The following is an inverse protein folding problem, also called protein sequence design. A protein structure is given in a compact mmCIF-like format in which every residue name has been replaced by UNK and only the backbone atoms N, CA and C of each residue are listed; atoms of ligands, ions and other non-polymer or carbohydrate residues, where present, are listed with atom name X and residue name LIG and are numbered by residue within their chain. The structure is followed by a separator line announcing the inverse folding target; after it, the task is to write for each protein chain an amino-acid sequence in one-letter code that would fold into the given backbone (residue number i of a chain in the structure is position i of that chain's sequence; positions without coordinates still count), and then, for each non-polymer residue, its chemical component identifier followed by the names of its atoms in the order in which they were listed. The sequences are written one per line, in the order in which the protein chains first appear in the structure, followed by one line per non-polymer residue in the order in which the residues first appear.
data_IF_004477736148
#
_entry.id   IF_004477736148
#
_cell.length_a   1.000
_cell.length_b   1.000
_cell.length_c   1.000
_cell.angle_alpha   90.00
_cell.angle_beta   90.00
_cell.angle_gamma   90.00
#
_symmetry.space_group_name_H-M   'P 1'
#
loop_
_entity.id
_entity.type
_entity.pdbx_description
1 polymer ?
#
# COMPACT_ATOMS: atom_id res chain seq x y z
N UNK A 1 -3.74 0.00 46.04
CA UNK A 1 -3.95 -1.29 45.62
C UNK A 1 -3.13 -2.39 45.13
N UNK A 2 -2.81 -3.88 45.61
CA UNK A 2 -1.89 -4.37 44.86
C UNK A 2 -1.99 -5.22 43.79
N UNK A 3 -1.36 -4.62 42.63
CA UNK A 3 -0.19 -5.07 41.42
C UNK A 3 0.46 -5.72 41.48
N UNK A 4 0.69 -6.34 40.11
CA UNK A 4 1.50 -7.77 39.86
C UNK A 4 2.35 -7.47 38.60
N UNK A 5 3.99 -7.02 38.86
CA UNK A 5 4.69 -6.18 38.06
C UNK A 5 5.82 -7.17 37.54
N UNK A 6 5.99 -7.30 36.20
CA UNK A 6 7.50 -7.76 35.94
C UNK A 6 8.46 -6.87 35.38
N UNK A 7 9.67 -6.94 36.45
CA UNK A 7 10.33 -6.07 36.28
C UNK A 7 11.92 -6.37 35.32
N UNK A 8 12.32 -5.33 34.60
CA UNK A 8 13.83 -5.12 34.12
C UNK A 8 15.15 -5.29 35.02
N UNK A 9 16.58 -6.27 34.18
CA UNK A 9 17.45 -6.27 34.93
C UNK A 9 17.96 -4.61 35.75
N UNK A 10 17.23 -3.36 35.43
CA UNK A 10 17.40 -2.44 35.77
C UNK A 10 16.47 -2.27 36.99
N UNK A 11 15.68 -2.73 37.23
CA UNK A 11 14.52 -2.56 38.07
C UNK A 11 13.58 -1.93 37.38
N UNK A 12 13.22 -1.39 36.35
CA UNK A 12 11.84 -0.54 35.81
C UNK A 12 10.85 -1.60 35.52
N UNK A 13 9.62 -1.15 35.36
CA UNK A 13 8.33 -2.19 35.44
C UNK A 13 8.35 -2.18 33.74
N UNK A 14 8.61 -3.71 33.25
CA UNK A 14 8.24 -3.62 31.61
C UNK A 14 6.84 -4.36 31.34
N UNK A 15 5.99 -5.16 32.58
CA UNK A 15 4.83 -4.99 32.04
C UNK A 15 3.84 -5.54 33.90
N UNK A 16 3.16 -5.18 33.52
CA UNK A 16 1.97 -5.41 34.94
C UNK A 16 0.57 -6.01 34.81
N UNK A 17 -0.14 -6.64 35.62
CA UNK A 17 -1.15 -6.85 36.07
C UNK A 17 -2.27 -6.19 36.44
N UNK A 18 -3.70 -5.81 36.82
CA UNK A 18 -4.25 -5.27 38.07
C UNK A 18 -5.00 -6.31 38.39
N UNK A 19 -5.24 -7.43 37.77
CA UNK A 19 -6.22 -8.31 38.11
C UNK A 19 -5.42 -9.61 36.87
N UNK A 20 -4.95 -10.82 38.16
CA UNK A 20 -5.02 -11.76 37.35
C UNK A 20 -2.73 -12.12 37.75
N UNK A 21 -2.54 -12.54 36.49
CA UNK A 21 -1.15 -12.74 36.15
C UNK A 21 -0.40 -12.87 34.92
N UNK A 22 0.71 -12.15 35.41
CA UNK A 22 1.96 -11.70 33.57
C UNK A 22 2.45 -12.82 33.16
N UNK A 23 2.52 -14.03 34.13
CA UNK A 23 3.54 -15.03 33.72
C UNK A 23 4.27 -15.41 34.96
N UNK A 24 5.72 -15.84 34.61
CA UNK A 24 6.79 -16.02 35.21
C UNK A 24 7.29 -14.92 35.55
N UNK A 25 7.57 -15.12 37.08
CA UNK A 25 8.89 -13.46 37.38
C UNK A 25 8.15 -12.61 38.03
N UNK A 26 6.88 -12.90 38.71
CA UNK A 26 6.11 -12.11 38.90
C UNK A 26 6.80 -11.38 40.57
N UNK A 27 6.42 -9.96 40.52
CA UNK A 27 6.24 -9.79 41.95
C UNK A 27 5.11 -8.89 42.10
N UNK A 28 4.38 -8.81 43.46
CA UNK A 28 3.12 -7.97 43.85
C UNK A 28 3.56 -6.86 44.60
N UNK A 29 4.01 -5.74 44.15
CA UNK A 29 3.75 -4.50 44.90
C UNK A 29 2.54 -4.04 44.98
N UNK A 30 2.58 -3.42 46.44
CA UNK A 30 1.79 -2.25 46.24
C UNK A 30 1.81 -0.67 45.75
N UNK A 31 0.77 -0.12 45.24
CA UNK A 31 0.48 1.37 44.42
C UNK A 31 -0.56 1.54 45.49
N UNK A 32 -0.16 3.08 45.57
CA UNK A 32 -1.28 3.97 45.78
C UNK A 32 -2.04 4.16 44.94
N UNK A 33 -3.93 4.10 45.66
CA UNK A 33 -4.74 4.37 44.09
C UNK A 33 -4.53 5.78 43.53
N UNK A 34 -4.02 6.89 44.21
CA UNK A 34 -3.63 8.08 43.80
C UNK A 34 -2.49 8.05 42.18
N UNK A 35 -2.17 7.16 41.98
CA UNK A 35 -1.00 6.87 40.94
C UNK A 35 -1.43 5.88 40.36
N UNK A 36 -2.24 5.79 40.55
CA UNK A 36 -3.18 4.21 39.28
C UNK A 36 -2.97 4.71 37.93
N UNK A 37 -4.00 6.04 37.79
CA UNK A 37 -3.94 7.02 36.45
C UNK A 37 -2.47 6.66 35.66
N UNK A 38 -1.71 7.38 36.52
CA UNK A 38 -0.22 7.89 36.07
C UNK A 38 0.77 6.81 35.76
N UNK A 39 0.64 5.51 36.69
CA UNK A 39 1.46 4.19 36.82
C UNK A 39 0.78 3.71 35.54
N UNK A 40 -0.59 3.32 35.26
CA UNK A 40 -1.18 2.56 33.91
C UNK A 40 -0.79 3.78 32.31
N UNK A 41 -0.52 4.62 32.59
CA UNK A 41 -0.06 5.91 31.63
C UNK A 41 1.46 5.97 31.07
N UNK A 42 2.30 5.25 32.17
CA UNK A 42 3.82 5.68 32.14
C UNK A 42 4.48 4.09 32.74
N UNK A 43 3.84 2.88 32.81
CA UNK A 43 4.31 2.18 34.00
C UNK A 43 5.70 1.92 33.57
N UNK A 44 6.49 2.20 32.36
CA UNK A 44 7.75 1.92 31.66
C UNK A 44 8.53 2.96 32.27
N UNK A 45 8.28 3.93 33.16
CA UNK A 45 8.85 5.06 34.08
C UNK A 45 8.75 4.71 35.40
N UNK A 46 8.26 3.96 35.97
CA UNK A 46 8.34 3.83 37.62
C UNK A 46 9.23 2.27 37.57
N UNK A 47 9.92 2.28 38.66
CA UNK A 47 11.21 2.06 39.51
C UNK A 47 11.17 1.33 40.70
N UNK A 48 11.04 -0.14 40.94
CA UNK A 48 11.19 -0.67 42.13
C UNK A 48 12.35 -0.28 43.13
N UNK A 49 12.22 0.96 43.70
CA UNK A 49 12.62 1.15 45.18
C UNK A 49 12.30 1.20 46.72
N UNK A 50 13.24 0.08 47.64
CA UNK A 50 12.70 0.02 48.73
C UNK A 50 11.78 -0.67 49.15
N UNK A 51 11.34 -1.45 47.76
CA UNK A 51 10.16 -2.57 48.05
C UNK A 51 8.34 -1.73 47.56
N UNK A 52 8.87 -0.45 47.18
CA UNK A 52 8.06 0.33 46.57
C UNK A 52 7.94 1.00 45.34
N UNK A 53 6.85 0.96 44.46
CA UNK A 53 6.87 1.98 42.77
C UNK A 53 7.19 3.26 42.94
N UNK A 54 8.21 3.67 42.27
CA UNK A 54 8.60 5.00 42.53
C UNK A 54 8.73 5.51 40.95
N UNK A 55 8.02 6.81 40.58
CA UNK A 55 7.83 7.24 39.51
C UNK A 55 9.78 8.02 38.91
N UNK A 56 9.91 7.37 38.22
CA UNK A 56 11.36 8.00 37.35
C UNK A 56 11.06 9.21 36.37
N UNK A 57 10.80 10.61 37.90
CA UNK A 57 10.76 11.82 36.72
C UNK A 57 11.07 12.25 35.46
N UNK A 58 12.88 11.94 35.14
CA UNK A 58 13.75 12.38 34.51
C UNK A 58 13.16 11.48 33.20
N UNK A 59 13.33 9.87 33.69
CA UNK A 59 12.49 8.86 32.46
C UNK A 59 11.40 9.18 32.36
N UNK A 60 10.55 9.44 32.66
CA UNK A 60 9.17 9.71 32.22
C UNK A 60 9.26 11.60 31.31
N UNK A 61 10.09 12.37 31.55
CA UNK A 61 10.48 13.56 30.92
C UNK A 61 11.04 13.17 29.65
N UNK A 62 11.71 12.41 29.54
CA UNK A 62 12.66 11.94 27.99
C UNK A 62 11.79 11.00 27.82
N UNK A 63 10.72 9.85 28.17
CA UNK A 63 9.83 9.37 27.23
C UNK A 63 8.80 10.05 26.74
N UNK A 64 8.18 11.46 27.62
CA UNK A 64 7.39 12.87 26.55
C UNK A 64 8.42 13.22 25.49
N UNK A 65 9.00 13.48 25.99
CA UNK A 65 10.05 14.62 24.42
C UNK A 65 10.43 13.53 23.57
N UNK A 66 10.67 11.97 23.80
CA UNK A 66 10.77 11.37 22.76
C UNK A 66 9.73 10.80 21.42
N UNK A 67 8.39 10.56 22.57
CA UNK A 67 7.54 10.51 21.87
C UNK A 67 6.73 11.85 21.11
N UNK A 68 6.90 13.22 21.88
CA UNK A 68 6.70 14.06 20.70
C UNK A 68 7.73 14.68 19.59
N UNK A 69 8.73 14.24 19.88
CA UNK A 69 9.84 14.05 18.70
C UNK A 69 9.88 12.97 17.50
N UNK A 70 8.96 11.64 17.91
CA UNK A 70 8.22 10.76 16.94
C UNK A 70 7.21 11.44 16.45
N UNK A 71 5.82 11.98 17.03
CA UNK A 71 4.76 12.32 16.61
C UNK A 71 4.98 13.90 15.63
N UNK A 72 5.94 14.79 15.61
CA UNK A 72 6.47 15.51 14.74
C UNK A 72 7.42 15.13 13.73
N UNK A 73 7.91 14.13 13.77
CA UNK A 73 8.67 13.32 12.82
C UNK A 73 7.43 12.59 11.75
N UNK A 74 6.77 11.72 12.18
CA UNK A 74 5.61 10.99 11.73
C UNK A 74 4.20 12.42 10.55
N UNK A 75 4.63 13.54 11.70
CA UNK A 75 3.69 14.51 10.70
C UNK A 75 4.15 15.46 9.70
N UNK A 76 5.87 15.75 9.62
CA UNK A 76 6.12 16.32 8.43
C UNK A 76 7.05 15.83 8.23
N UNK A 77 7.62 14.69 8.00
CA UNK A 77 8.87 13.66 8.03
C UNK A 77 8.34 12.58 6.55
N UNK A 78 8.73 12.69 5.35
CA UNK A 78 7.90 11.89 4.77
C UNK A 78 8.57 10.10 5.25
N UNK A 79 8.05 9.35 5.39
CA UNK A 79 8.69 8.06 5.45
C UNK A 79 9.74 7.38 3.92
N UNK A 80 10.64 6.83 4.57
CA UNK A 80 11.59 6.30 3.51
C UNK A 80 10.80 5.69 2.45
N UNK A 81 9.44 4.76 2.39
CA UNK A 81 8.87 4.42 1.51
C UNK A 81 8.06 5.41 0.78
N UNK A 82 7.77 6.45 1.34
CA UNK A 82 6.78 7.73 0.89
C UNK A 82 7.90 8.22 0.12
N UNK A 83 9.03 8.81 0.59
CA UNK A 83 10.42 9.23 -0.45
C UNK A 83 11.03 8.84 -1.67
N UNK A 84 11.15 7.01 -1.58
CA UNK A 84 11.51 6.52 -2.80
C UNK A 84 10.49 6.02 -3.80
N UNK A 85 9.08 6.62 -3.57
CA UNK A 85 8.00 6.24 -4.13
C UNK A 85 7.92 8.08 -4.62
N UNK A 86 8.69 9.37 -4.36
CA UNK A 86 8.37 10.62 -4.99
C UNK A 86 9.79 10.28 -5.86
N UNK A 87 10.76 9.89 -5.05
CA UNK A 87 11.97 9.73 -6.08
C UNK A 87 11.90 9.31 -7.21
N UNK A 88 11.05 7.70 -7.18
CA UNK A 88 10.78 6.90 -8.39
C UNK A 88 10.13 7.55 -9.94
N UNK A 89 9.10 8.57 -8.88
CA UNK A 89 8.07 9.27 -9.92
C UNK A 89 9.13 10.61 -10.88
N UNK A 90 9.20 11.19 -9.58
CA UNK A 90 10.47 12.01 -10.41
C UNK A 90 11.53 11.60 -11.64
N UNK A 91 12.13 10.82 -11.20
CA UNK A 91 12.87 9.57 -12.34
C UNK A 91 11.84 9.47 -13.56
N UNK A 92 10.64 8.59 -13.49
CA UNK A 92 9.93 8.17 -14.56
C UNK A 92 9.13 9.66 -15.15
N UNK A 93 8.94 10.46 -14.59
CA UNK A 93 8.79 12.09 -15.40
C UNK A 93 10.11 12.21 -16.33
N UNK A 94 11.15 11.94 -15.82
CA UNK A 94 12.70 11.94 -17.02
C UNK A 94 12.46 10.83 -17.82
N UNK A 95 11.93 9.88 -18.06
CA UNK A 95 11.82 8.75 -19.60
C UNK A 95 10.83 8.88 -19.94
N UNK A 96 11.38 9.49 -21.03
CA UNK A 96 10.41 9.44 -22.67
C UNK A 96 10.85 7.93 -22.90
N UNK A 97 9.75 7.32 -23.18
CA UNK A 97 9.32 6.20 -24.66
C UNK A 97 9.38 5.10 -23.80
N UNK A 98 8.86 4.84 -22.79
CA UNK A 98 8.85 3.82 -21.95
C UNK A 98 7.20 2.82 -22.62
N UNK A 99 7.44 2.31 -23.38
CA UNK A 99 6.12 1.41 -23.86
C UNK A 99 5.48 0.97 -22.61
N UNK A 100 4.41 0.22 -22.98
CA UNK A 100 3.53 -0.35 -21.93
C UNK A 100 3.87 -1.36 -21.14
N UNK A 101 4.50 -2.32 -21.52
CA UNK A 101 4.76 -3.40 -20.85
C UNK A 101 5.68 -2.91 -19.93
N UNK A 102 6.56 -2.03 -19.89
CA UNK A 102 7.62 -1.13 -19.14
C UNK A 102 7.17 0.06 -18.04
N UNK A 103 5.51 0.40 -18.74
CA UNK A 103 5.25 1.28 -17.76
C UNK A 103 4.19 0.47 -16.71
N UNK A 104 3.81 -0.75 -17.23
CA UNK A 104 3.11 -1.75 -16.16
C UNK A 104 3.88 -2.27 -15.23
N UNK A 105 5.38 -2.55 -15.48
CA UNK A 105 6.23 -3.12 -14.37
C UNK A 105 6.40 -1.83 -13.41
N UNK A 106 6.48 -0.76 -13.71
CA UNK A 106 6.71 0.47 -12.47
C UNK A 106 5.03 0.84 -12.34
N UNK A 107 4.16 0.51 -12.40
CA UNK A 107 2.83 1.20 -11.95
C UNK A 107 2.40 1.32 -10.76
N UNK A 108 3.15 0.70 -9.70
CA UNK A 108 3.09 1.20 -8.47
C UNK A 108 3.45 2.19 -7.98
N UNK A 109 3.94 3.21 -9.03
CA UNK A 109 4.07 4.35 -8.83
C UNK A 109 3.71 5.51 -9.54
N UNK A 110 2.45 4.82 -9.75
CA UNK A 110 1.72 6.09 -10.74
C UNK A 110 0.29 5.81 -9.79
N UNK A 111 -0.33 7.04 -10.28
CA UNK A 111 -1.36 7.24 -8.55
C UNK A 111 -2.62 6.62 -9.06
N UNK A 112 -3.43 6.49 -8.28
CA UNK A 112 -5.14 5.71 -8.53
C UNK A 112 -5.45 6.94 -9.23
N UNK A 113 -6.46 6.66 -10.28
CA UNK A 113 -7.28 7.09 -10.67
C UNK A 113 -8.03 7.79 -9.71
N UNK A 114 -8.37 9.28 -9.68
CA UNK A 114 -9.65 10.13 -8.99
C UNK A 114 -10.21 11.57 -10.16
N UNK A 115 -11.32 11.55 -9.41
CA UNK A 115 -11.77 12.66 -10.83
C UNK A 115 -10.67 14.14 -10.81
N UNK A 116 -10.39 14.24 -11.85
CA UNK A 116 -9.84 15.55 -11.96
C UNK A 116 -9.67 15.83 -13.69
N UNK A 117 -8.67 16.63 -14.13
CA UNK A 117 -8.23 17.36 -15.10
C UNK A 117 -7.02 16.48 -15.78
N UNK A 118 -7.23 15.55 -16.71
CA UNK A 118 -6.15 14.72 -17.25
C UNK A 118 -6.09 15.23 -18.83
N UNK A 119 -4.57 15.00 -19.11
CA UNK A 119 -3.59 15.28 -20.57
C UNK A 119 -3.98 14.15 -21.27
N UNK A 120 -3.35 14.44 -22.47
CA UNK A 120 -2.90 12.87 -23.14
C UNK A 120 -1.63 12.64 -22.77
N UNK A 121 -1.07 11.18 -22.30
CA UNK A 121 0.10 10.51 -21.63
C UNK A 121 -0.22 10.37 -20.32
N UNK A 122 -1.04 10.92 -19.78
CA UNK A 122 -1.19 10.81 -18.60
C UNK A 122 -1.41 8.90 -18.07
N UNK A 123 -1.25 8.69 -17.26
CA UNK A 123 -1.04 6.93 -16.78
C UNK A 123 -1.43 6.83 -15.29
N UNK A 124 -2.93 6.36 -15.13
CA UNK A 124 -3.26 5.94 -13.89
C UNK A 124 -3.54 4.47 -13.44
N UNK A 125 -3.70 4.21 -12.12
CA UNK A 125 -4.30 2.96 -12.02
C UNK A 125 -5.77 2.90 -11.42
N UNK A 126 -6.52 2.15 -12.04
CA UNK A 126 -8.02 1.90 -11.10
C UNK A 126 -8.52 0.03 -11.63
N UNK A 127 -9.21 -0.47 -10.76
CA UNK A 127 -9.56 -1.81 -10.70
C UNK A 127 -8.77 -2.84 -11.05
N UNK A 128 -7.41 -2.70 -10.60
CA UNK A 128 -6.26 -3.41 -10.70
C UNK A 128 -5.57 -3.56 -12.17
N UNK A 129 -6.62 -2.53 -12.99
CA UNK A 129 -5.39 -2.08 -14.58
C UNK A 129 -4.78 -1.20 -14.71
N UNK A 130 -3.56 -0.71 -15.34
CA UNK A 130 -3.26 0.49 -15.24
C UNK A 130 -3.70 0.96 -16.59
N UNK A 131 -3.83 2.72 -16.66
CA UNK A 131 -4.84 2.96 -18.09
C UNK A 131 -3.98 3.96 -18.42
N UNK A 132 -3.90 4.53 -19.34
CA UNK A 132 -3.38 5.27 -20.45
C UNK A 132 -4.88 6.82 -20.36
N UNK A 133 -4.68 7.82 -20.44
CA UNK A 133 -5.31 8.94 -21.15
C UNK A 133 -4.92 8.91 -21.87
N UNK A 134 -5.35 8.59 -23.31
CA UNK A 134 -5.04 9.19 -24.98
C UNK A 134 -5.64 10.69 -25.38
N UNK A 135 -6.62 11.08 -25.01
CA UNK A 135 -7.43 12.09 -24.70
C UNK A 135 -7.50 12.85 -23.77
N UNK A 136 -7.23 14.37 -23.94
CA UNK A 136 -6.98 14.97 -23.02
C UNK A 136 -9.01 15.79 -22.79
N UNK A 137 -8.98 15.34 -21.21
CA UNK A 137 -10.39 16.08 -20.94
C UNK A 137 -10.75 16.20 -19.42
N UNK A 138 -12.03 17.31 -19.47
CA UNK A 138 -12.43 17.04 -17.23
C UNK A 138 -13.32 16.52 -17.06
N UNK A 139 -12.75 16.11 -15.95
CA UNK A 139 -14.00 15.28 -15.16
C UNK A 139 -15.31 16.03 -15.00
N UNK A 140 -15.26 17.69 -14.46
CA UNK A 140 -16.34 18.49 -14.50
C UNK A 140 -17.09 18.31 -15.50
N UNK A 141 -16.60 17.79 -16.81
CA UNK A 141 -17.65 18.24 -17.82
C UNK A 141 -18.42 16.88 -18.00
N UNK A 142 -17.15 15.65 -17.43
CA UNK A 142 -17.26 14.44 -18.17
C UNK A 142 -17.53 13.50 -17.06
N UNK A 143 -18.74 13.53 -15.85
CA UNK A 143 -18.28 13.06 -14.56
C UNK A 143 -18.51 11.16 -14.71
N UNK A 144 -19.08 11.16 -15.53
CA UNK A 144 -19.36 9.43 -15.54
C UNK A 144 -18.49 8.90 -16.43
N UNK A 145 -17.29 9.39 -17.16
CA UNK A 145 -16.40 8.46 -17.89
C UNK A 145 -14.81 8.50 -17.14
N UNK A 146 -14.71 7.28 -16.63
CA UNK A 146 -13.74 7.20 -16.13
C UNK A 146 -12.71 5.78 -16.36
N UNK A 147 -11.79 5.14 -16.19
CA UNK A 147 -11.51 3.96 -15.98
C UNK A 147 -12.20 2.95 -16.06
N UNK A 148 -12.72 1.60 -16.50
CA UNK A 148 -13.07 0.60 -16.13
C UNK A 148 -14.99 0.77 -16.01
N UNK A 149 -15.27 2.19 -16.91
CA UNK A 149 -17.15 2.67 -16.61
C UNK A 149 -17.59 2.12 -18.13
N UNK A 150 -18.57 2.53 -18.58
CA UNK A 150 -19.08 1.97 -19.04
C UNK A 150 -18.98 2.50 -21.11
N UNK A 151 -18.17 4.02 -20.93
CA UNK A 151 -17.78 5.01 -21.80
C UNK A 151 -16.02 4.88 -21.65
N UNK A 152 -15.38 4.32 -20.75
CA UNK A 152 -13.93 4.37 -20.76
C UNK A 152 -12.96 4.54 -21.71
N UNK A 153 -13.60 3.74 -22.70
CA UNK A 153 -12.65 3.96 -24.36
C UNK A 153 -12.78 5.60 -24.79
N UNK A 154 -13.58 6.21 -24.49
CA UNK A 154 -13.75 7.98 -25.16
C UNK A 154 -12.38 8.73 -24.43
N UNK A 155 -11.72 8.33 -23.29
CA UNK A 155 -10.40 9.30 -23.03
C UNK A 155 -9.49 7.97 -22.56
N UNK A 156 -9.71 6.71 -21.88
CA UNK A 156 -9.10 5.88 -21.64
C UNK A 156 -8.58 4.89 -22.60
N UNK A 157 -7.60 4.25 -21.92
CA UNK A 157 -7.42 2.79 -22.89
C UNK A 157 -6.25 1.87 -22.18
N UNK A 158 -6.36 0.63 -21.68
CA UNK A 158 -6.03 0.25 -20.93
C UNK A 158 -4.45 -0.32 -21.09
N UNK A 159 -3.11 -0.60 -20.68
CA UNK A 159 -2.18 -0.84 -21.25
C UNK A 159 -1.80 -2.09 -21.06
N UNK A 160 -1.32 -2.86 -21.75
CA UNK A 160 -1.53 -4.35 -22.16
C UNK A 160 0.19 -4.76 -22.23
N UNK A 161 0.55 -5.73 -21.22
CA UNK A 161 1.82 -6.49 -20.68
C UNK A 161 2.16 -7.21 -21.64
N UNK A 162 3.58 -7.35 -21.76
CA UNK A 162 4.38 -8.62 -22.69
C UNK A 162 4.53 -9.68 -21.66
N UNK A 163 4.41 -9.99 -21.07
CA UNK A 163 4.89 -11.32 -20.31
C UNK A 163 3.65 -11.92 -18.90
N UNK A 164 3.91 -13.14 -18.92
CA UNK A 164 2.70 -13.32 -17.81
C UNK A 164 2.84 -12.89 -15.86
N UNK A 165 3.78 -12.06 -15.86
CA UNK A 165 3.69 -11.18 -14.45
C UNK A 165 3.23 -9.63 -14.81
N UNK A 166 2.96 -9.44 -16.12
CA UNK A 166 2.86 -8.29 -16.56
C UNK A 166 1.06 -8.17 -16.76
N UNK A 167 0.71 -9.13 -17.20
CA UNK A 167 -0.60 -9.20 -17.64
C UNK A 167 -1.53 -8.83 -16.60
N UNK A 168 -2.59 -8.43 -16.94
CA UNK A 168 -3.38 -7.33 -16.55
C UNK A 168 -5.04 -7.88 -16.64
N UNK A 169 -6.16 -7.89 -15.81
CA UNK A 169 -7.35 -8.51 -15.73
C UNK A 169 -7.48 -7.62 -17.46
N UNK A 170 -8.16 -8.97 -18.46
CA UNK A 170 -8.94 -8.37 -19.44
C UNK A 170 -10.12 -7.48 -19.61
N UNK A 171 -9.81 -6.23 -20.17
CA UNK A 171 -10.60 -5.48 -20.59
C UNK A 171 -11.31 -5.96 -21.83
N UNK A 172 -12.87 -5.65 -22.68
CA UNK A 172 -13.30 -5.77 -23.46
C UNK A 172 -13.19 -4.94 -24.53
N UNK A 173 -12.33 -5.02 -25.61
CA UNK A 173 -11.99 -4.00 -26.88
C UNK A 173 -13.05 -3.37 -27.13
N UNK A 174 -12.97 -2.27 -27.71
CA UNK A 174 -14.12 -1.29 -27.73
C UNK A 174 -13.34 -0.23 -29.10
N UNK A 175 -12.17 -0.59 -29.55
CA UNK A 175 -11.10 0.24 -30.56
C UNK A 175 -10.34 -0.45 -31.09
N UNK A 176 -9.15 0.31 -32.02
CA UNK A 176 -8.74 0.00 -32.28
C UNK A 176 -7.47 0.20 -31.59
N UNK A 177 -7.10 1.43 -30.76
CA UNK A 177 -6.33 1.82 -29.63
C UNK A 177 -6.24 0.75 -28.41
N UNK A 178 -7.33 -0.02 -28.33
CA UNK A 178 -7.61 -0.95 -27.63
C UNK A 178 -7.07 -2.55 -27.61
N UNK A 179 -6.87 -2.50 -28.48
CA UNK A 179 -6.60 -4.62 -29.54
C UNK A 179 -5.87 -4.96 -28.76
N UNK A 180 -5.94 -6.29 -28.17
CA UNK A 180 -4.66 -6.66 -28.29
C UNK A 180 -3.56 -7.03 -29.33
N UNK A 181 -2.41 -7.20 -29.00
CA UNK A 181 -1.23 -7.25 -30.50
C UNK A 181 -0.95 -8.84 -30.27
N UNK A 182 -0.13 -9.25 -30.93
CA UNK A 182 0.21 -10.76 -30.93
C UNK A 182 1.53 -11.10 -29.91
N UNK A 183 2.08 -11.39 -28.76
CA UNK A 183 2.38 -11.44 -27.95
C UNK A 183 2.10 -11.38 -26.74
N UNK A 184 0.61 -10.08 -26.82
CA UNK A 184 0.40 -9.29 -25.32
C UNK A 184 -0.13 -9.87 -24.36
N UNK A 185 -0.37 -10.52 -23.10
CA UNK A 185 -1.23 -10.92 -22.33
C UNK A 185 -2.05 -10.82 -21.74
N UNK A 186 -3.35 -11.32 -20.76
CA UNK A 186 -4.22 -10.67 -19.99
C UNK A 186 -4.31 -11.88 -19.02
N UNK A 187 -5.24 -11.53 -17.74
CA UNK A 187 -6.11 -12.17 -16.94
C UNK A 187 -7.16 -12.47 -17.39
N UNK A 188 -7.57 -13.51 -17.71
CA UNK A 188 -8.79 -14.31 -18.50
C UNK A 188 -9.85 -13.97 -17.11
N UNK A 189 -11.15 -14.17 -17.27
CA UNK A 189 -12.10 -14.10 -15.95
C UNK A 189 -11.95 -15.09 -15.12
N UNK A 190 -11.54 -16.42 -15.34
CA UNK A 190 -11.33 -17.55 -14.49
C UNK A 190 -10.07 -17.30 -13.95
N UNK A 191 -9.08 -16.87 -13.60
CA UNK A 191 -7.82 -16.19 -13.31
C UNK A 191 -6.66 -16.82 -14.55
N UNK A 192 -7.13 -17.73 -15.64
CA UNK A 192 -5.86 -18.01 -16.19
C UNK A 192 -5.57 -17.28 -17.16
N UNK A 193 -3.72 -17.05 -17.46
CA UNK A 193 -3.18 -16.57 -18.01
C UNK A 193 -3.24 -16.64 -19.47
N UNK A 194 -3.77 -15.33 -20.80
CA UNK A 194 -3.84 -15.73 -21.48
C UNK A 194 -2.59 -14.84 -22.68
N UNK A 195 -2.15 -15.29 -24.03
CA UNK A 195 -1.61 -15.08 -24.54
C UNK A 195 -2.14 -14.85 -26.06
N UNK A 196 -1.76 -13.42 -26.23
CA UNK A 196 -2.46 -12.88 -28.03
C UNK A 196 -1.73 -13.42 -28.63
N UNK A 197 -1.93 -14.63 -29.70
CA UNK A 197 -1.07 -15.51 -30.86
C UNK A 197 -1.13 -14.70 -32.15
N UNK A 198 -2.33 -13.43 -32.57
CA UNK A 198 -2.28 -12.71 -33.66
C UNK A 198 -2.98 -11.37 -32.72
N UNK A 199 -2.76 -10.21 -33.64
CA UNK A 199 -3.72 -9.12 -33.18
C UNK A 199 -5.72 -9.61 -32.58
N UNK A 200 -6.01 -9.03 -32.00
CA UNK A 200 -7.72 -9.93 -32.00
C UNK A 200 -7.87 -8.50 -31.04
N UNK A 201 -9.18 -8.27 -31.27
CA UNK A 201 -10.16 -7.56 -30.97
C UNK A 201 -11.31 -8.43 -30.04
N UNK A 202 -11.02 -10.08 -29.96
CA UNK A 202 -11.88 -11.01 -29.60
C UNK A 202 -11.87 -11.25 -28.29
N UNK A 203 -12.68 -11.51 -27.78
CA UNK A 203 -12.51 -12.49 -26.21
C UNK A 203 -11.46 -13.65 -26.83
N UNK A 204 -11.19 -14.64 -25.59
CA UNK A 204 -11.31 -16.09 -25.47
C UNK A 204 -12.27 -17.15 -25.55
N UNK A 205 -13.50 -16.19 -25.44
CA UNK A 205 -14.98 -17.59 -25.49
C UNK A 205 -15.37 -17.20 -27.40
N UNK A 206 -14.91 -15.47 -27.56
CA UNK A 206 -15.34 -15.45 -28.97
C UNK A 206 -14.47 -15.83 -30.05
N UNK A 207 -13.27 -15.74 -29.64
CA UNK A 207 -12.36 -16.09 -31.10
C UNK A 207 -10.95 -16.88 -30.05
N UNK A 208 -11.26 -17.99 -29.75
CA UNK A 208 -10.30 -19.14 -28.79
C UNK A 208 -8.91 -19.26 -29.72
N UNK A 209 -8.88 -19.19 -30.88
CA UNK A 209 -7.85 -19.71 -31.84
C UNK A 209 -7.17 -18.45 -31.75
N UNK A 210 -7.41 -16.99 -31.32
CA UNK A 210 -6.23 -15.95 -31.37
C UNK A 210 -5.22 -16.22 -29.69
N UNK A 211 -5.78 -17.15 -28.55
CA UNK A 211 -5.49 -16.92 -27.48
C UNK A 211 -4.92 -18.15 -27.66
N UNK A 212 -4.02 -18.60 -26.49
CA UNK A 212 -3.45 -19.69 -26.06
C UNK A 212 -2.91 -19.49 -24.27
N UNK A 213 -2.95 -20.62 -23.61
CA UNK A 213 -2.92 -20.51 -22.12
C UNK A 213 -1.43 -20.44 -21.98
N UNK A 214 -0.57 -19.26 -21.03
CA UNK A 214 0.43 -19.24 -20.24
C UNK A 214 0.68 -19.37 -19.28
N UNK A 215 1.91 -19.24 -18.33
CA UNK A 215 1.82 -19.88 -17.07
C UNK A 215 2.71 -18.64 -16.50
N UNK A 216 2.80 -17.87 -15.17
CA UNK A 216 3.80 -17.44 -14.63
C UNK A 216 5.36 -18.30 -14.76
N UNK A 217 6.36 -18.14 -14.91
CA UNK A 217 7.29 -18.57 -14.64
C UNK A 217 8.16 -18.31 -12.87
N UNK A 218 7.45 -18.99 -12.17
CA UNK A 218 7.81 -19.20 -10.43
C UNK A 218 9.52 -18.90 -10.70
N UNK A 219 9.89 -17.80 -10.25
CA UNK A 219 11.25 -17.89 -9.83
C UNK A 219 11.46 -18.38 -8.27
N UNK A 220 12.23 -19.97 -8.60
CA UNK A 220 13.32 -20.30 -7.48
C UNK A 220 14.02 -19.51 -6.80
#
# INVERSE_FOLDING_TARGET
MKINVILSSAGYVEAYALIGSTGGGILQVDLPDEQLDCFVAHHTAYKLENGALVLDEDKLAAMQAAAEQAALTARYIPSEAQSAAEAGRLVLAQMAGLDDDARIRVSGLYELWTAGKYEAGDIRNSGGQTWECFQAHDCAVYPDIKPGSAAWFTFWRPLHGKSPETARPFVPVQGAHDMYRAGEYMVWTDGSIKRATQDTAYSPEDFPGAWENAERTEEN
#
